data_IF_973412324422
#
_entry.id   IF_973412324422
#
_cell.length_a   1.000
_cell.length_b   1.000
_cell.length_c   1.000
_cell.angle_alpha   90.00
_cell.angle_beta   90.00
_cell.angle_gamma   90.00
#
_symmetry.space_group_name_H-M   'P 1'
#
loop_
_entity.id
_entity.type
_entity.pdbx_description
1 polymer ?
#
# COMPACT_ATOMS: atom_id res chain seq x y z
N UNK A 1 -6.13 -19.71 12.86
CA UNK A 1 -5.43 -18.67 12.05
C UNK A 1 -4.38 -18.52 11.29
N UNK A 2 -4.27 -18.36 10.48
CA UNK A 2 -3.24 -18.37 9.40
C UNK A 2 -1.73 -17.43 9.94
N UNK A 3 -1.17 -18.00 10.05
CA UNK A 3 0.56 -17.24 10.13
C UNK A 3 1.05 -16.14 8.84
N UNK A 4 2.06 -15.29 9.17
CA UNK A 4 1.74 -14.02 7.81
C UNK A 4 2.67 -15.03 7.10
N UNK A 5 3.24 -15.83 6.57
CA UNK A 5 3.52 -16.66 5.35
C UNK A 5 2.20 -17.08 4.80
N UNK A 6 1.61 -18.09 5.39
CA UNK A 6 -0.06 -18.41 5.42
C UNK A 6 -0.56 -17.51 4.57
N UNK A 7 -0.45 -15.97 5.33
CA UNK A 7 -1.43 -15.01 4.93
C UNK A 7 -0.65 -14.68 3.41
N UNK A 8 0.47 -14.44 3.45
CA UNK A 8 1.31 -14.05 2.07
C UNK A 8 0.75 -15.16 0.59
N UNK A 9 0.78 -16.30 0.89
CA UNK A 9 0.71 -17.19 -0.03
C UNK A 9 -0.66 -17.02 0.02
N UNK A 10 -1.44 -17.21 0.28
CA UNK A 10 -3.23 -17.24 0.35
C UNK A 10 -3.50 -17.31 -0.91
N UNK A 11 -3.47 -15.62 -1.68
CA UNK A 11 -3.55 -16.04 -2.84
C UNK A 11 -3.42 -16.83 -4.19
N UNK A 12 -2.59 -17.37 -3.70
CA UNK A 12 -1.76 -18.53 -4.71
C UNK A 12 -2.72 -19.61 -4.39
N UNK A 13 -2.40 -20.33 -3.36
CA UNK A 13 -3.43 -21.37 -2.64
C UNK A 13 -4.88 -21.16 -3.30
N UNK A 14 -5.53 -20.73 -3.36
CA UNK A 14 -7.28 -20.45 -3.48
C UNK A 14 -6.93 -20.78 -4.85
N UNK A 15 -6.05 -20.19 -5.61
CA UNK A 15 -5.91 -20.41 -7.43
C UNK A 15 -5.05 -21.78 -7.56
N UNK A 16 -4.46 -22.42 -6.93
CA UNK A 16 -3.72 -23.70 -6.84
C UNK A 16 -2.62 -23.62 -7.55
N UNK A 17 -2.33 -21.68 -7.93
CA UNK A 17 -0.81 -22.03 -7.90
C UNK A 17 0.26 -22.03 -6.78
N UNK A 18 1.26 -22.18 -7.30
CA UNK A 18 2.64 -22.70 -6.35
C UNK A 18 3.19 -21.11 -6.41
N UNK A 19 3.78 -20.94 -5.13
CA UNK A 19 4.29 -19.62 -5.12
C UNK A 19 5.99 -19.55 -5.95
N UNK A 20 6.46 -18.97 -7.05
CA UNK A 20 7.85 -18.86 -7.30
C UNK A 20 9.05 -18.36 -6.02
N UNK A 21 9.52 -19.40 -5.81
CA UNK A 21 10.25 -19.38 -4.00
C UNK A 21 10.82 -17.98 -4.03
N UNK A 22 11.67 -17.54 -5.61
CA UNK A 22 12.83 -16.80 -5.33
C UNK A 22 12.05 -15.36 -5.59
N UNK A 23 10.85 -15.09 -6.26
CA UNK A 23 9.71 -14.26 -5.55
C UNK A 23 9.65 -13.71 -4.42
N UNK A 24 8.90 -14.77 -3.71
CA UNK A 24 8.47 -14.72 -2.62
C UNK A 24 9.47 -14.37 -1.57
N UNK A 25 11.15 -14.89 -1.87
CA UNK A 25 11.95 -14.17 -0.99
C UNK A 25 12.17 -13.01 -1.20
N UNK A 26 12.22 -12.29 -2.65
CA UNK A 26 12.29 -10.64 -2.79
C UNK A 26 10.85 -10.19 -2.08
N UNK A 27 9.88 -10.48 -2.12
CA UNK A 27 8.46 -10.01 -1.40
C UNK A 27 8.74 -10.15 -0.15
N UNK A 28 9.08 -10.59 0.63
CA UNK A 28 9.44 -11.18 1.79
C UNK A 28 10.10 -10.32 2.83
N UNK A 29 11.61 -9.98 1.61
CA UNK A 29 12.62 -9.36 2.55
C UNK A 29 12.34 -7.84 1.82
N UNK A 30 11.97 -7.60 0.71
CA UNK A 30 11.17 -6.02 1.23
C UNK A 30 10.45 -5.74 1.64
N UNK A 31 9.35 -6.41 2.05
CA UNK A 31 8.76 -6.18 3.70
C UNK A 31 9.20 -6.29 4.48
N UNK A 32 10.47 -6.55 4.79
CA UNK A 32 11.24 -6.98 6.36
C UNK A 32 10.43 -8.23 7.09
N UNK A 33 9.76 -8.98 6.57
CA UNK A 33 9.11 -9.76 7.52
C UNK A 33 9.79 -10.90 7.57
N UNK A 34 11.07 -11.12 7.35
CA UNK A 34 11.87 -12.25 7.40
C UNK A 34 11.68 -13.40 8.86
N UNK A 35 11.59 -12.42 10.12
CA UNK A 35 11.75 -13.07 11.01
C UNK A 35 10.74 -12.77 11.66
N UNK A 36 9.28 -13.37 10.60
CA UNK A 36 7.95 -12.97 11.15
C UNK A 36 7.21 -14.00 10.43
N UNK A 37 7.52 -14.55 9.88
CA UNK A 37 6.71 -15.39 9.01
C UNK A 37 5.85 -16.32 10.17
N UNK A 38 6.48 -17.17 10.76
CA UNK A 38 5.67 -17.86 11.70
C UNK A 38 4.78 -17.30 12.81
N UNK A 39 4.62 -16.10 12.97
CA UNK A 39 3.40 -15.11 13.33
C UNK A 39 2.32 -14.91 13.21
N UNK A 40 1.21 -14.85 14.00
CA UNK A 40 0.01 -14.89 13.76
C UNK A 40 -0.27 -13.52 13.83
N UNK A 41 -1.45 -13.11 13.34
CA UNK A 41 -1.63 -11.75 13.30
C UNK A 41 -1.76 -10.89 14.91
N UNK A 42 -2.29 -11.68 15.61
CA UNK A 42 -2.47 -11.13 16.69
C UNK A 42 -1.17 -11.32 17.85
N UNK A 43 -0.15 -11.39 16.89
CA UNK A 43 1.12 -11.41 17.59
C UNK A 43 2.28 -10.45 17.03
N UNK A 44 1.65 -9.60 15.57
CA UNK A 44 2.40 -8.88 14.94
C UNK A 44 1.59 -7.10 15.13
N UNK A 45 2.67 -6.05 15.18
CA UNK A 45 2.58 -4.75 15.29
C UNK A 45 1.09 -4.48 13.82
N UNK A 46 0.29 -3.66 14.21
CA UNK A 46 -0.41 -2.75 13.15
C UNK A 46 0.29 -2.29 11.76
N UNK A 47 1.44 -1.95 11.85
CA UNK A 47 2.57 -1.96 10.68
C UNK A 47 3.07 -3.14 10.16
N UNK A 48 3.14 -3.92 10.65
CA UNK A 48 3.51 -5.47 10.34
C UNK A 48 2.50 -6.42 9.73
N UNK A 49 1.21 -5.80 10.46
CA UNK A 49 -0.30 -6.62 9.34
C UNK A 49 0.06 -6.28 8.22
N UNK A 50 0.33 -5.22 8.38
CA UNK A 50 -0.09 -4.10 7.20
C UNK A 50 1.06 -4.54 5.67
N UNK A 51 2.44 -4.44 6.32
CA UNK A 51 3.21 -4.78 5.39
C UNK A 51 3.16 -6.58 5.14
N UNK A 52 2.25 -7.65 5.89
CA UNK A 52 1.85 -8.86 5.66
C UNK A 52 0.50 -8.49 4.56
N UNK A 53 -0.33 -7.58 4.88
CA UNK A 53 -1.27 -7.41 3.59
C UNK A 53 -0.35 -7.26 2.31
N UNK A 54 0.55 -5.73 2.53
CA UNK A 54 1.00 -5.84 0.95
C UNK A 54 1.97 -6.54 0.96
N UNK A 55 2.60 -7.85 1.31
CA UNK A 55 3.41 -8.60 0.37
C UNK A 55 2.01 -9.91 0.22
N UNK A 56 0.98 -9.69 0.24
CA UNK A 56 -0.29 -10.83 -0.13
C UNK A 56 -0.62 -10.49 -1.37
N UNK A 57 -0.30 -9.02 -1.31
CA UNK A 57 -0.80 -8.36 -3.09
C UNK A 57 0.31 -8.62 -3.53
N UNK A 58 1.23 -8.21 -3.44
CA UNK A 58 2.26 -8.40 -4.07
C UNK A 58 2.41 -10.08 -5.16
N UNK A 59 2.36 -10.92 -3.97
CA UNK A 59 3.17 -12.36 -4.19
C UNK A 59 2.31 -12.91 -5.68
N UNK A 60 1.30 -12.18 -5.64
CA UNK A 60 0.40 -12.95 -7.06
C UNK A 60 1.01 -12.04 -8.23
N UNK A 61 2.09 -11.02 -8.30
CA UNK A 61 2.49 -10.60 -9.33
C UNK A 61 1.30 -9.37 -10.09
N UNK A 62 0.19 -8.60 -9.60
CA UNK A 62 -0.45 -8.20 -10.49
C UNK A 62 -0.64 -7.26 -11.25
N UNK A 63 -1.04 -7.33 -12.19
CA UNK A 63 -1.05 -5.65 -12.99
C UNK A 63 -1.34 -4.64 -12.27
N UNK A 64 -2.43 -4.21 -11.18
CA UNK A 64 -2.55 -2.89 -10.59
C UNK A 64 -2.50 -3.57 -9.43
N UNK A 65 -2.17 -3.01 -7.90
CA UNK A 65 -2.33 -3.09 -6.62
C UNK A 65 -3.33 -1.96 -6.35
N UNK A 66 -4.17 -1.99 -5.64
CA UNK A 66 -5.58 -0.93 -5.01
C UNK A 66 -5.07 -0.95 -3.44
N UNK A 67 -5.01 0.27 -2.99
CA UNK A 67 -4.76 0.69 -1.25
C UNK A 67 -5.54 1.13 -1.18
N UNK A 68 -6.73 1.05 -0.14
CA UNK A 68 -7.29 1.95 0.38
C UNK A 68 -6.83 2.32 2.02
N UNK A 69 -7.26 3.45 2.00
CA UNK A 69 -6.37 4.12 3.43
C UNK A 69 -5.46 3.48 3.88
N UNK A 70 -3.89 2.84 3.49
CA UNK A 70 -2.97 1.96 3.32
C UNK A 70 -2.31 2.15 5.38
N UNK A 71 -2.46 3.67 5.30
CA UNK A 71 -1.70 4.39 6.52
C UNK A 71 -2.43 4.79 7.79
N UNK A 72 -4.38 4.38 7.47
CA UNK A 72 -5.29 5.42 8.39
C UNK A 72 -5.37 4.77 9.82
N UNK A 73 -5.09 3.58 10.26
CA UNK A 73 -5.05 3.06 11.32
C UNK A 73 -3.15 2.80 12.03
N UNK A 74 -2.40 3.79 11.52
CA UNK A 74 -0.95 3.21 12.18
C UNK A 74 -0.53 5.18 12.66
N UNK A 75 0.06 4.25 13.21
CA UNK A 75 1.17 5.98 13.76
C UNK A 75 2.05 6.24 12.62
N UNK A 76 2.26 7.66 12.34
CA UNK A 76 3.35 8.52 11.48
C UNK A 76 4.19 7.93 11.40
N UNK A 77 5.12 7.43 11.89
CA UNK A 77 6.29 6.59 11.82
C UNK A 77 6.16 4.95 10.82
N UNK A 78 5.57 4.66 11.48
CA UNK A 78 4.77 2.73 11.24
C UNK A 78 4.20 3.13 9.60
N UNK A 79 3.06 4.46 9.59
CA UNK A 79 2.90 4.60 8.15
C UNK A 79 3.60 5.21 7.15
N UNK A 80 4.75 5.76 7.65
CA UNK A 80 6.26 6.15 6.54
C UNK A 80 6.44 5.17 6.18
N UNK A 81 6.85 3.84 6.60
CA UNK A 81 7.41 2.92 6.42
C UNK A 81 6.50 1.95 5.53
N UNK A 82 5.28 2.09 5.63
CA UNK A 82 4.47 1.38 4.85
C UNK A 82 4.22 1.94 3.03
N UNK A 83 4.27 3.65 3.19
CA UNK A 83 4.22 4.35 2.18
C UNK A 83 5.48 4.02 1.19
N UNK A 84 6.69 4.03 2.10
CA UNK A 84 7.81 3.72 1.25
C UNK A 84 7.90 2.15 1.04
N UNK A 85 7.37 1.66 1.34
CA UNK A 85 6.92 -0.18 0.56
C UNK A 85 6.53 0.13 -0.43
N UNK A 86 5.22 0.76 -0.52
CA UNK A 86 4.54 1.37 -1.60
C UNK A 86 5.37 1.47 -2.49
N UNK A 87 5.59 3.05 -2.31
CA UNK A 87 6.42 3.45 -3.47
C UNK A 87 7.96 2.93 -3.71
N UNK A 88 8.46 1.73 -3.09
CA UNK A 88 9.74 1.13 -3.56
C UNK A 88 8.98 -0.11 -4.52
N UNK A 89 7.43 -0.47 -4.00
CA UNK A 89 7.31 -1.61 -4.72
C UNK A 89 6.75 -1.20 -6.67
N UNK A 90 6.44 -0.01 -6.85
CA UNK A 90 6.67 0.93 -7.75
C UNK A 90 7.93 1.22 -8.57
N UNK A 91 8.84 1.58 -7.86
CA UNK A 91 10.25 2.25 -8.15
C UNK A 91 11.08 0.60 -8.65
N UNK A 92 11.00 -0.18 -7.58
CA UNK A 92 12.05 -1.73 -7.66
C UNK A 92 11.39 -2.77 -8.74
N UNK A 93 9.94 -2.94 -8.70
CA UNK A 93 9.32 -4.19 -8.85
C UNK A 93 8.78 -3.45 -10.22
N UNK A 94 8.29 -2.40 -10.26
CA UNK A 94 7.38 -1.59 -11.65
C UNK A 94 5.85 -1.90 -11.61
N UNK A 95 5.67 -1.88 -10.06
CA UNK A 95 4.55 -2.44 -9.71
C UNK A 95 3.45 -0.61 -10.18
N UNK A 96 2.24 -0.91 -10.86
CA UNK A 96 1.22 0.01 -10.82
C UNK A 96 0.54 -0.03 -9.37
N UNK A 97 0.25 1.21 -8.82
CA UNK A 97 0.05 1.06 -7.27
C UNK A 97 -1.47 2.30 -7.51
N UNK A 98 -2.30 1.78 -7.29
CA UNK A 98 -4.03 3.11 -7.06
C UNK A 98 -3.99 3.24 -5.86
N UNK A 99 -4.02 4.53 -5.46
CA UNK A 99 -3.99 4.04 -3.91
C UNK A 99 -4.97 5.46 -3.63
N UNK A 100 -5.92 4.99 -2.59
CA UNK A 100 -7.25 6.11 -2.04
C UNK A 100 -7.13 6.69 -1.05
N UNK A 101 -7.11 7.91 -0.75
CA UNK A 101 -6.87 8.48 0.82
C UNK A 101 -6.91 9.90 0.71
N UNK A 102 -7.26 10.36 2.02
CA UNK A 102 -7.44 11.46 2.78
C UNK A 102 -6.55 11.91 3.12
N UNK A 103 -5.27 11.80 3.05
CA UNK A 103 -3.85 11.94 3.97
C UNK A 103 -3.40 12.93 2.35
N UNK A 104 -2.90 14.17 2.89
CA UNK A 104 -2.18 14.66 2.13
C UNK A 104 -0.58 14.26 1.70
N UNK A 105 -0.15 13.62 2.87
CA UNK A 105 1.28 13.24 3.29
C UNK A 105 1.49 11.74 2.34
N UNK A 106 0.27 11.16 2.54
CA UNK A 106 0.41 9.91 1.67
C UNK A 106 0.34 10.01 0.25
N UNK A 107 -0.81 10.90 -0.59
CA UNK A 107 -1.17 11.26 -1.80
C UNK A 107 0.58 11.78 -2.52
N UNK A 108 1.31 12.29 -1.35
CA UNK A 108 2.41 13.17 -2.03
C UNK A 108 3.41 12.21 -2.81
N UNK A 109 3.46 10.76 -2.15
CA UNK A 109 4.36 9.79 -3.00
C UNK A 109 3.85 9.38 -4.31
N UNK A 110 2.73 9.71 -5.06
CA UNK A 110 1.96 9.55 -5.68
C UNK A 110 2.82 10.24 -6.99
N UNK A 111 3.01 9.66 -8.12
CA UNK A 111 3.17 10.23 -9.37
C UNK A 111 2.47 11.21 -10.35
N UNK A 112 1.20 10.51 -10.01
CA UNK A 112 0.12 11.63 -10.08
C UNK A 112 -1.38 11.40 -9.40
N UNK A 113 -1.65 12.84 -9.34
CA UNK A 113 -3.07 12.89 -8.26
C UNK A 113 -4.19 13.85 -8.75
N UNK A 114 -5.77 12.37 -8.39
CA UNK A 114 -6.62 12.82 -8.70
C UNK A 114 -7.81 13.08 -7.93
N UNK A 115 -8.07 14.23 -7.93
CA UNK A 115 -9.21 14.46 -6.53
C UNK A 115 -10.95 14.33 -6.80
N UNK A 116 -11.24 13.73 -6.36
CA UNK A 116 -12.54 13.51 -6.53
C UNK A 116 -13.49 14.05 -5.48
N UNK A 117 -14.63 14.57 -5.81
CA UNK A 117 -15.39 15.33 -4.80
C UNK A 117 -16.92 14.77 -5.63
N UNK A 118 -18.25 14.20 -4.92
CA UNK A 118 -19.16 13.97 -5.46
C UNK A 118 -19.61 13.09 -7.18
N UNK A 119 -18.54 11.90 -6.88
CA UNK A 119 -18.38 11.24 -7.82
C UNK A 119 -17.79 11.88 -9.19
N UNK A 120 -17.12 12.71 -9.09
CA UNK A 120 -16.98 13.59 -10.22
C UNK A 120 -15.10 13.68 -10.12
N UNK A 121 -14.56 14.06 -10.78
CA UNK A 121 -13.23 14.40 -11.01
C UNK A 121 -12.93 15.66 -10.93
N UNK A 122 -12.56 16.78 -9.97
CA UNK A 122 -12.43 18.32 -9.88
C UNK A 122 -11.04 18.36 -10.59
N UNK A 123 -10.07 17.65 -9.96
CA UNK A 123 -8.29 18.12 -10.17
C UNK A 123 -7.80 16.40 -10.53
N UNK A 124 -6.26 16.50 -11.48
CA UNK A 124 -6.36 15.53 -12.25
C UNK A 124 -4.43 16.06 -12.79
N UNK A 125 -3.39 16.14 -11.91
CA UNK A 125 -2.20 16.32 -11.68
C UNK A 125 -1.02 15.37 -11.88
N UNK A 126 -0.13 15.83 -12.04
CA UNK A 126 0.97 15.10 -11.98
C UNK A 126 1.22 15.19 -10.59
N UNK A 127 2.37 14.97 -10.57
CA UNK A 127 3.10 14.71 -9.09
C UNK A 127 3.29 15.99 -8.54
N UNK A 128 2.49 16.34 -6.87
CA UNK A 128 2.25 17.11 -6.09
C UNK A 128 2.77 17.42 -5.28
N UNK A 129 3.24 18.35 -4.33
CA UNK A 129 3.87 18.45 -3.18
C UNK A 129 2.83 18.41 -1.77
N UNK A 130 3.40 17.93 -0.76
CA UNK A 130 2.12 17.68 0.02
C UNK A 130 1.46 19.20 0.22
N UNK A 131 1.75 19.85 0.53
CA UNK A 131 1.67 21.50 0.39
C UNK A 131 0.35 21.81 -0.37
N UNK A 132 1.32 21.57 -1.63
CA UNK A 132 0.00 21.92 -3.04
C UNK A 132 -1.48 20.58 -2.82
N UNK A 133 -1.09 19.56 -2.40
CA UNK A 133 -2.43 18.43 -1.72
C UNK A 133 -3.48 19.23 -0.90
N UNK A 134 -2.82 19.74 0.51
CA UNK A 134 -3.78 20.39 1.43
C UNK A 134 -3.88 21.51 0.98
N UNK A 135 -3.73 22.34 0.25
CA UNK A 135 -4.22 23.72 -0.24
C UNK A 135 -5.75 23.20 -1.10
N UNK A 136 -5.21 22.47 -1.80
CA UNK A 136 -6.19 21.63 -3.20
C UNK A 136 -7.65 21.30 -2.10
N UNK A 137 -7.22 20.35 -1.44
CA UNK A 137 -8.25 19.56 -0.35
C UNK A 137 -9.20 20.61 0.59
N UNK A 138 -8.48 21.86 0.74
CA UNK A 138 -9.24 23.21 1.38
C UNK A 138 -10.27 23.45 0.32
N UNK A 139 -9.56 23.88 -0.72
CA UNK A 139 -10.36 24.69 -1.81
C UNK A 139 -11.61 24.20 -1.92
N UNK A 140 -10.97 22.69 -2.18
CA UNK A 140 -12.59 21.73 -2.58
C UNK A 140 -13.80 22.09 -1.35
N UNK A 141 -13.53 21.86 -0.06
CA UNK A 141 -14.53 21.63 1.09
C UNK A 141 -15.53 22.92 1.18
N UNK A 142 -14.60 24.10 0.59
CA UNK A 142 -15.26 25.19 0.58
C UNK A 142 -16.69 25.18 -0.14
N UNK A 143 -17.89 25.54 0.32
CA UNK A 143 -19.07 25.42 -0.84
C UNK A 143 -18.97 26.50 -1.48
N UNK A 144 -19.25 26.19 -2.32
CA UNK A 144 -19.28 27.27 -3.22
C UNK A 144 -20.89 27.95 -3.63
#
# INVERSE_FOLDING_TARGET
TLTADENIVLPLSLTRRTANEAWRRTVVEAVGLQDRLTHRPAELSGGQQQRVAVARALITRPAVLFADEPTGNLDSHTGGEVLDLLRRSVDEFGQTVIMVTHDANAASIADRVVFLKDGRIELDEDRMTRDAIYDTIKGLEVPR
#
